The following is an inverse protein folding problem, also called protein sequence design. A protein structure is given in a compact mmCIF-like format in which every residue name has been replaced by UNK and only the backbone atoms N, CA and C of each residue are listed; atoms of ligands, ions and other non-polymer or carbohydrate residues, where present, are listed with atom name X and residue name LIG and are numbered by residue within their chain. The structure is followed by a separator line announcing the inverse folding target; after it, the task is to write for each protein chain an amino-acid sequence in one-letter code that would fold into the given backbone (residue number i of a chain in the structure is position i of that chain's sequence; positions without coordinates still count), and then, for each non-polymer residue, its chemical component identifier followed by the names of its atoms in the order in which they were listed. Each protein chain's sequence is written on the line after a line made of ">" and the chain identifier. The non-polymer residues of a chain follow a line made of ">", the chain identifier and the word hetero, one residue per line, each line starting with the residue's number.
data_IF_309053022955
#
_entry.id   IF_309053022955
#
_cell.length_a   1.000
_cell.length_b   1.000
_cell.length_c   1.000
_cell.angle_alpha   90.00
_cell.angle_beta   90.00
_cell.angle_gamma   90.00
#
_symmetry.space_group_name_H-M   'P 1'
#
loop_
_entity.id
_entity.type
_entity.pdbx_description
1 polymer ?
#
# COMPACT_ATOMS: atom_id res chain seq x y z
N UNK A 1 14.73 15.13 16.55
CA UNK A 1 13.40 14.83 16.53
C UNK A 1 12.90 13.81 15.58
N UNK A 2 12.93 12.85 15.36
CA UNK A 2 11.60 12.39 14.21
C UNK A 2 11.14 10.98 14.84
N UNK A 3 10.00 11.57 15.40
CA UNK A 3 8.78 10.41 15.80
C UNK A 3 7.95 10.05 14.36
N UNK A 4 8.16 8.62 14.11
CA UNK A 4 7.12 8.36 13.25
C UNK A 4 5.72 9.12 13.36
N UNK A 5 5.74 9.88 12.36
CA UNK A 5 4.30 10.65 12.35
C UNK A 5 3.62 9.50 11.46
N UNK A 6 2.41 9.42 12.00
CA UNK A 6 1.43 8.08 12.23
C UNK A 6 0.65 8.29 10.63
N UNK A 7 0.77 7.43 9.38
CA UNK A 7 0.47 7.90 8.63
C UNK A 7 -1.24 7.79 8.67
N UNK A 8 -1.74 9.03 8.05
CA UNK A 8 -2.85 9.55 7.77
C UNK A 8 -3.59 9.83 6.72
N UNK A 9 -4.44 8.72 6.69
CA UNK A 9 -5.38 8.63 5.06
C UNK A 9 -6.71 9.46 5.57
N UNK A 10 -7.01 9.90 3.93
CA UNK A 10 -8.35 10.90 4.18
C UNK A 10 -9.56 9.53 4.08
N UNK A 11 -11.02 9.30 5.07
CA UNK A 11 -12.07 8.35 4.52
C UNK A 11 -12.36 8.89 2.96
N UNK A 12 -12.64 7.72 2.32
CA UNK A 12 -13.32 7.71 1.11
C UNK A 12 -14.94 7.64 1.38
N UNK A 13 -15.90 7.44 0.49
CA UNK A 13 -16.94 7.15 0.29
C UNK A 13 -17.33 5.55 0.48
N UNK A 14 -16.51 5.32 -0.04
CA UNK A 14 -16.61 3.31 0.12
C UNK A 14 -16.21 2.72 1.37
N UNK A 15 -16.74 2.32 2.74
CA UNK A 15 -16.74 1.58 3.72
C UNK A 15 -15.25 0.49 3.29
N UNK A 16 -15.24 0.05 2.33
CA UNK A 16 -14.67 -1.09 2.43
C UNK A 16 -13.15 -0.86 2.32
N UNK A 17 -13.14 0.18 1.09
CA UNK A 17 -11.64 0.95 0.98
C UNK A 17 -11.20 1.51 1.92
N UNK A 18 -11.67 2.22 2.98
CA UNK A 18 -11.43 2.48 4.08
C UNK A 18 -10.81 1.55 5.40
N UNK A 19 -11.57 0.33 5.03
CA UNK A 19 -10.95 -0.90 5.94
C UNK A 19 -9.39 -1.16 5.41
N UNK A 20 -9.82 -1.21 4.41
CA UNK A 20 -8.65 -2.13 3.60
C UNK A 20 -7.41 -1.40 3.33
N UNK A 21 -7.51 0.49 3.29
CA UNK A 21 -6.27 1.18 3.18
C UNK A 21 -5.93 1.09 4.84
N UNK A 22 -7.02 0.88 5.56
CA UNK A 22 -5.86 1.32 7.35
C UNK A 22 -5.61 -0.18 7.73
N UNK A 23 -5.54 -0.96 7.09
CA UNK A 23 -5.17 -2.77 6.92
C UNK A 23 -3.46 -2.24 6.56
N UNK A 24 -3.35 -2.25 5.41
CA UNK A 24 -2.49 -1.00 4.41
C UNK A 24 -1.42 -0.49 5.10
N UNK A 25 -2.02 0.95 6.23
CA UNK A 25 -1.55 1.66 6.62
C UNK A 25 -0.83 0.59 8.07
N UNK A 26 -1.29 -0.53 8.30
CA UNK A 26 -0.93 -0.93 9.99
C UNK A 26 0.13 -1.77 9.36
N UNK A 27 0.21 -2.35 8.49
CA UNK A 27 1.41 -3.21 7.59
C UNK A 27 2.91 -1.94 7.18
N UNK A 28 2.20 -1.19 6.72
CA UNK A 28 3.53 -0.07 6.46
C UNK A 28 4.39 0.84 7.79
N UNK A 29 3.02 0.86 9.09
CA UNK A 29 4.30 0.83 10.18
C UNK A 29 4.48 -0.14 10.48
N UNK A 30 4.29 -1.14 10.91
CA UNK A 30 4.77 -2.55 11.14
C UNK A 30 5.85 -2.52 10.58
N UNK A 31 6.30 -2.50 9.19
CA UNK A 31 7.37 -2.14 8.18
C UNK A 31 8.70 -1.22 8.38
N UNK A 32 7.41 0.22 8.94
CA UNK A 32 8.33 0.79 8.81
C UNK A 32 9.69 0.72 10.61
N UNK A 33 8.54 0.27 11.47
CA UNK A 33 9.37 0.07 13.35
C UNK A 33 10.28 -1.00 12.88
N UNK A 34 10.22 -1.87 12.08
CA UNK A 34 11.53 -3.52 11.83
C UNK A 34 12.51 -2.37 10.99
N UNK A 35 12.70 -1.81 10.57
CA UNK A 35 13.24 -0.63 9.25
C UNK A 35 13.51 0.17 9.86
N UNK A 36 13.50 0.73 11.31
CA UNK A 36 14.17 1.93 11.24
C UNK A 36 15.76 1.83 12.29
N UNK A 37 16.32 2.79 12.36
CA UNK A 37 17.28 2.41 13.14
C UNK A 37 17.97 1.56 13.99
N UNK A 38 16.99 1.63 15.26
CA UNK A 38 16.90 0.95 16.10
C UNK A 38 16.42 -0.90 15.71
N UNK A 39 16.10 -1.23 14.68
CA UNK A 39 15.33 -2.27 14.39
C UNK A 39 16.30 -3.26 14.53
N UNK A 40 16.16 -4.48 14.84
CA UNK A 40 17.19 -5.49 14.88
C UNK A 40 17.38 -6.55 13.26
N UNK A 41 18.52 -6.71 12.83
CA UNK A 41 18.73 -7.61 11.87
C UNK A 41 18.96 -8.91 12.11
N UNK A 42 18.34 -9.40 13.24
CA UNK A 42 18.26 -10.84 13.77
C UNK A 42 17.41 -11.73 12.87
N UNK A 43 17.47 -13.06 12.48
CA UNK A 43 16.83 -13.89 11.72
C UNK A 43 15.46 -13.96 11.61
N UNK A 44 14.76 -13.47 13.39
CA UNK A 44 13.64 -13.66 13.23
C UNK A 44 12.82 -11.89 12.91
N UNK A 45 13.95 -10.85 13.16
CA UNK A 45 13.49 -9.55 12.28
C UNK A 45 13.48 -10.07 10.83
N UNK A 46 14.33 -10.61 10.45
CA UNK A 46 14.21 -10.49 8.40
C UNK A 46 13.07 -11.70 8.24
N UNK A 47 12.48 -12.28 8.76
CA UNK A 47 11.41 -13.13 8.51
C UNK A 47 10.42 -12.49 8.35
N UNK A 48 10.03 -11.76 9.99
CA UNK A 48 9.27 -10.99 9.95
C UNK A 48 9.04 -9.77 9.10
N UNK A 49 10.15 -9.20 7.95
CA UNK A 49 9.64 -8.08 7.34
C UNK A 49 9.57 -8.91 6.08
N UNK A 50 10.21 -9.80 5.67
CA UNK A 50 9.84 -10.31 4.65
C UNK A 50 8.07 -11.42 4.59
N UNK A 51 7.46 -11.15 5.86
CA UNK A 51 5.94 -11.88 5.89
C UNK A 51 5.32 -10.56 5.49
N UNK A 52 5.61 -9.49 6.16
CA UNK A 52 4.59 -8.27 6.36
C UNK A 52 4.86 -7.66 4.59
N UNK A 53 6.06 -7.81 4.11
CA UNK A 53 5.99 -7.11 2.91
C UNK A 53 5.51 -7.87 1.92
N UNK A 54 5.33 -9.52 2.11
CA UNK A 54 4.14 -10.88 1.22
C UNK A 54 2.83 -10.24 1.45
N UNK A 55 2.27 -9.94 3.38
CA UNK A 55 1.42 -9.88 3.57
C UNK A 55 0.98 -8.49 2.75
N UNK A 56 1.75 -7.50 2.66
CA UNK A 56 1.56 -5.86 2.29
C UNK A 56 1.19 -5.95 0.64
N UNK A 57 1.83 -7.18 -0.39
CA UNK A 57 1.36 -7.09 -1.90
C UNK A 57 -0.04 -8.03 -1.99
N UNK A 58 -0.22 -8.80 -1.21
CA UNK A 58 -1.33 -9.89 -1.20
C UNK A 58 -2.71 -8.97 -1.08
N UNK A 59 -2.44 -8.30 -0.21
CA UNK A 59 -3.54 -7.19 0.88
C UNK A 59 -3.60 -5.68 -0.77
N UNK A 60 -3.01 -5.60 -1.15
CA UNK A 60 -2.47 -4.92 -1.92
C UNK A 60 -3.49 -5.16 -3.34
N UNK A 61 -2.90 -6.23 -3.81
CA UNK A 61 -3.98 -6.79 -4.95
C UNK A 61 -5.38 -6.92 -5.39
N UNK A 62 -5.44 -7.79 -3.75
CA UNK A 62 -6.88 -7.98 -3.66
C UNK A 62 -7.78 -7.14 -3.35
N UNK A 63 -7.40 -5.87 -2.64
CA UNK A 63 -7.89 -4.49 -2.77
C UNK A 63 -7.84 -4.16 -3.74
N UNK A 64 -6.87 -3.52 -4.95
CA UNK A 64 -7.28 -2.88 -6.21
C UNK A 64 -7.86 -4.09 -6.99
N UNK A 65 -7.82 -5.28 -6.89
CA UNK A 65 -8.71 -6.18 -7.59
C UNK A 65 -10.60 -5.99 -6.90
N UNK A 66 -10.53 -5.47 -6.17
CA UNK A 66 -11.85 -5.19 -5.63
C UNK A 66 -12.64 -3.84 -6.13
N UNK A 67 -11.76 -3.01 -6.08
CA UNK A 67 -12.09 -1.57 -6.65
C UNK A 67 -11.73 -1.33 -8.08
N UNK A 68 -11.62 -2.07 -9.02
CA UNK A 68 -11.60 -2.47 -10.66
C UNK A 68 -12.92 -3.26 -10.66
N UNK A 69 -13.39 -4.30 -9.93
CA UNK A 69 -14.14 -4.67 -10.18
C UNK A 69 -15.41 -3.40 -9.86
N UNK A 70 -15.27 -3.02 -8.73
CA UNK A 70 -16.06 -1.69 -8.68
C UNK A 70 -15.92 -0.48 -10.04
N UNK A 71 -15.37 0.07 -10.00
CA UNK A 71 -15.03 0.62 -11.32
C UNK A 71 -15.88 -0.23 -12.59
N UNK A 72 -15.51 -1.36 -13.07
CA UNK A 72 -15.51 -1.37 -14.21
C UNK A 72 -17.40 -1.33 -14.03
N UNK A 73 -18.28 -1.96 -12.85
CA UNK A 73 -19.57 -2.48 -12.70
C UNK A 73 -20.23 -1.04 -12.76
N UNK A 74 -19.48 0.14 -12.13
CA UNK A 74 -19.88 1.30 -12.01
C UNK A 74 -19.93 2.58 -13.73
N UNK A 75 -18.99 2.25 -14.82
CA UNK A 75 -18.77 2.13 -15.35
C UNK A 75 -17.85 3.55 -15.39
N UNK A 76 -16.99 3.34 -14.36
CA UNK A 76 -15.87 4.68 -14.13
C UNK A 76 -14.79 5.14 -15.42
N UNK A 77 -15.54 6.17 -15.53
CA UNK A 77 -14.40 6.53 -17.07
C UNK A 77 -12.77 6.30 -16.84
N UNK A 78 -12.88 6.74 -16.11
CA UNK A 78 -10.88 6.22 -15.51
C UNK A 78 -10.31 4.83 -15.28
N UNK A 79 -10.94 4.51 -15.30
CA UNK A 79 -10.81 3.08 -14.78
C UNK A 79 -9.20 2.25 -15.55
N UNK A 80 -9.02 2.54 -16.46
CA UNK A 80 -8.18 2.57 -17.37
C UNK A 80 -6.63 3.14 -17.11
N UNK A 81 -6.82 4.09 -16.43
CA UNK A 81 -5.98 4.97 -16.07
C UNK A 81 -5.16 5.00 -14.24
N UNK A 82 -6.69 4.07 -14.34
CA UNK A 82 -6.34 3.78 -12.29
C UNK A 82 -5.62 2.16 -12.01
N UNK A 83 -6.33 2.06 -13.18
CA UNK A 83 -5.75 0.00 -12.76
C UNK A 83 -4.11 -0.16 -13.17
N UNK A 84 -3.89 0.90 -14.55
CA UNK A 84 -2.50 1.21 -14.77
C UNK A 84 -1.66 1.92 -13.63
N UNK A 85 -2.02 2.65 -12.26
CA UNK A 85 -1.21 3.00 -11.60
C UNK A 85 -0.96 1.26 -10.06
N UNK A 86 -2.22 1.15 -10.26
CA UNK A 86 -2.09 -0.59 -9.73
C UNK A 86 -1.48 -0.96 -10.21
N UNK A 87 -1.19 -1.54 -11.51
CA UNK A 87 -0.06 -2.66 -11.67
C UNK A 87 1.28 -1.92 -11.89
N UNK A 88 1.48 -1.16 -11.99
CA UNK A 88 2.81 -0.27 -11.59
C UNK A 88 3.28 -0.15 -10.28
N UNK A 89 2.32 -0.44 -8.93
CA UNK A 89 2.67 -0.28 -7.82
C UNK A 89 2.46 -1.84 -7.49
N UNK A 90 1.71 -2.50 -8.04
CA UNK A 90 2.24 -4.10 -7.40
C UNK A 90 3.59 -4.68 -8.55
N UNK A 91 4.27 -3.99 -9.36
CA UNK A 91 5.65 -4.41 -9.50
C UNK A 91 6.78 -3.71 -8.78
N UNK A 92 6.54 -2.88 -8.39
CA UNK A 92 7.59 -2.33 -7.65
C UNK A 92 7.42 -2.83 -5.81
N UNK A 93 6.49 -3.33 -5.57
CA UNK A 93 6.20 -4.43 -4.32
C UNK A 93 6.75 -5.41 -4.62
N UNK A 94 6.78 -6.07 -5.47
CA UNK A 94 6.88 -7.66 -6.16
C UNK A 94 8.90 -7.07 -6.38
N UNK A 95 9.10 -6.20 -6.59
CA UNK A 95 10.62 -5.27 -6.23
C UNK A 95 11.43 -5.93 -5.19
N UNK A 96 10.22 -5.04 -4.48
CA UNK A 96 10.89 -4.71 -3.25
C UNK A 96 10.94 -6.05 -2.12
N UNK A 97 9.92 -7.21 -2.58
CA UNK A 97 10.06 -8.11 -1.91
C UNK A 97 11.41 -9.03 -2.60
N UNK A 98 11.49 -8.86 -4.08
CA UNK A 98 13.12 -9.72 -4.37
C UNK A 98 14.13 -8.94 -3.55
N UNK A 99 14.28 -7.76 -3.54
CA UNK A 99 15.74 -7.36 -3.09
C UNK A 99 15.60 -7.78 -1.71
N UNK A 100 14.53 -7.73 -0.97
CA UNK A 100 14.74 -8.52 0.50
C UNK A 100 15.16 -9.65 0.62
N UNK A 101 14.67 -10.64 -0.04
CA UNK A 101 14.75 -11.79 -0.18
C UNK A 101 16.72 -12.29 -0.77
N UNK A 102 16.52 -11.43 -1.40
CA UNK A 102 18.46 -11.17 -1.54
C UNK A 102 18.86 -11.28 -1.32
N UNK A 103 19.02 -9.88 -0.97
CA UNK A 103 20.14 -8.64 -0.18
C UNK A 103 20.12 -8.45 1.44
N UNK A 104 18.74 -8.66 1.98
CA UNK A 104 18.07 -8.05 3.39
C UNK A 104 18.42 -6.53 3.14
N UNK A 105 18.12 -5.81 2.22
CA UNK A 105 18.88 -4.48 1.63
C UNK A 105 17.65 -3.15 2.65
N UNK A 106 17.80 -3.00 4.12
CA UNK A 106 17.60 -2.37 4.96
C UNK A 106 17.07 -0.86 4.11
N UNK A 107 18.67 -0.69 3.57
CA UNK A 107 18.42 0.96 3.02
C UNK A 107 17.47 1.20 1.90
N UNK A 108 17.36 0.34 1.09
CA UNK A 108 16.45 0.45 0.09
C UNK A 108 14.80 0.16 0.28
N UNK A 109 14.68 -0.71 1.88
CA UNK A 109 13.55 -0.75 2.24
C UNK A 109 13.14 0.33 2.72
N UNK A 110 13.97 1.20 3.55
CA UNK A 110 13.51 1.97 3.88
C UNK A 110 13.20 3.44 3.68
N UNK A 111 13.94 3.80 1.69
CA UNK A 111 13.43 4.22 1.33
C UNK A 111 11.94 4.01 0.28
N UNK A 112 12.25 2.66 -0.17
CA UNK A 112 10.99 2.05 -0.77
C UNK A 112 10.17 2.22 0.52
N UNK A 113 9.67 2.39 1.63
CA UNK A 113 8.54 2.51 2.18
C UNK A 113 8.67 4.01 2.59
N UNK A 114 9.15 4.88 2.82
CA UNK A 114 8.72 6.04 2.37
C UNK A 114 8.09 6.65 1.01
N UNK A 115 8.97 6.07 -0.01
CA UNK A 115 7.92 6.34 -1.36
C UNK A 115 6.71 5.30 -1.52
N UNK A 116 6.61 4.47 -0.51
CA UNK A 116 5.20 4.29 -0.78
C UNK A 116 4.25 4.15 -0.02
N UNK A 117 5.19 4.86 1.05
CA UNK A 117 3.59 5.89 2.04
C UNK A 117 3.41 7.55 1.20
N UNK A 118 4.26 7.76 0.13
CA UNK A 118 3.79 8.90 -0.21
C UNK A 118 3.01 8.62 -1.60
N UNK A 119 3.32 8.05 -2.03
CA UNK A 119 2.22 7.05 -3.10
C UNK A 119 1.36 6.83 -2.57
N UNK A 120 1.02 6.27 -1.37
CA UNK A 120 -0.70 5.86 -0.75
C UNK A 120 -1.40 7.00 -0.48
N UNK A 121 -1.09 8.05 0.53
CA UNK A 121 -1.19 9.38 0.76
C UNK A 121 -1.69 9.66 -0.74
N UNK A 122 -1.21 10.06 -1.28
CA UNK A 122 -1.36 10.97 -2.63
C UNK A 122 -3.08 10.30 -3.38
N UNK A 123 -2.48 8.86 -3.51
CA UNK A 123 -3.55 7.90 -4.00
C UNK A 123 -4.78 7.88 -3.88
N UNK A 124 -4.71 7.63 -2.64
CA UNK A 124 -6.23 8.13 -1.73
C UNK A 124 -6.76 9.44 -1.89
N UNK A 125 -6.08 10.63 -1.95
CA UNK A 125 -6.35 11.49 -1.85
C UNK A 125 -7.60 11.79 -2.90
N UNK A 126 -6.49 11.57 -3.91
CA UNK A 126 -6.92 11.62 -5.38
C UNK A 126 -7.54 10.41 -6.17
N UNK A 127 -7.59 9.45 -6.81
CA UNK A 127 -7.89 9.02 -7.23
C UNK A 127 -8.58 7.94 -6.50
N UNK A 128 -8.78 7.49 -5.80
CA UNK A 128 -9.30 6.93 -4.71
C UNK A 128 -10.76 7.63 -4.13
N UNK A 129 -10.20 8.86 -4.20
CA UNK A 129 -11.55 9.76 -3.43
C UNK A 129 -12.82 10.30 -5.02
N UNK A 130 -12.23 10.11 -6.19
CA UNK A 130 -12.74 9.95 -7.11
C UNK A 130 -13.47 8.83 -7.38
N UNK A 131 -12.79 7.90 -7.54
CA UNK A 131 -13.10 6.62 -7.42
C UNK A 131 -14.46 6.20 -6.34
N UNK A 132 -14.30 6.44 -5.55
CA UNK A 132 -15.19 5.84 -4.18
C UNK A 132 -16.87 7.00 -4.63
N UNK A 133 -16.46 8.60 -4.68
CA UNK A 133 -17.48 9.10 -4.82
C UNK A 133 -18.16 8.49 -6.23
N UNK A 134 -17.48 8.82 -7.26
CA UNK A 134 -18.44 7.49 -8.42
C UNK A 134 -19.31 6.87 -8.25
N UNK A 135 -18.34 5.49 -7.67
CA UNK A 135 -18.94 4.26 -7.16
C UNK A 135 -20.35 4.05 -6.35
N UNK A 136 -19.93 5.26 -5.00
CA UNK A 136 -21.09 5.24 -4.25
C UNK A 136 -22.60 5.86 -5.05
N UNK A 137 -22.58 6.56 -6.14
CA UNK A 137 -23.60 6.92 -6.43
C UNK A 137 -24.68 6.59 -7.95
N UNK A 138 -23.46 5.17 -8.00
CA UNK A 138 -23.49 4.02 -8.84
C UNK A 138 -24.02 2.44 -8.47
N UNK A 139 -23.92 2.80 -7.11
CA UNK A 139 -24.31 1.10 -6.19
C UNK A 139 -26.11 0.77 -6.25
#
# INVERSE_FOLDING_TARGET
>A
MSGSERLVLPEVAVAFMNADHAQAVEVIEQLSALASPQGSLADSSRQAIKDLLEELFVHSRDHFAHEEREMQRSGFPAYPVHRGEHERVLVEMDQACRIWHSKGDLEGLRAYIASLSDWLVSHVSTMDRVTAEFVSRHR
#
